data_IF_972152882053
#
_entry.id   IF_972152882053
#
_cell.length_a   1.000
_cell.length_b   1.000
_cell.length_c   1.000
_cell.angle_alpha   90.00
_cell.angle_beta   90.00
_cell.angle_gamma   90.00
#
_symmetry.space_group_name_H-M   'P 1'
#
loop_
_entity.id
_entity.type
_entity.pdbx_description
1 polymer ?
#
# COMPACT_ATOMS: atom_id res chain seq x y z
N UNK A 1 -21.30 -29.64 40.79
CA UNK A 1 -20.19 -28.52 41.64
C UNK A 1 -19.25 -28.41 40.34
N UNK A 2 -18.97 -26.85 40.76
CA UNK A 2 -17.65 -25.65 39.97
C UNK A 2 -17.75 -26.19 38.43
N UNK A 3 -17.94 -24.77 37.92
CA UNK A 3 -17.63 -23.42 37.48
C UNK A 3 -16.27 -23.27 36.64
N UNK A 4 -16.01 -23.26 35.60
CA UNK A 4 -16.24 -21.46 35.52
C UNK A 4 -16.55 -20.89 33.93
N UNK A 5 -17.52 -19.94 33.91
CA UNK A 5 -17.85 -19.29 32.66
C UNK A 5 -16.42 -18.01 33.02
N UNK A 6 -16.25 -17.86 31.19
CA UNK A 6 -15.52 -16.35 31.11
C UNK A 6 -16.17 -15.90 30.26
N UNK A 7 -17.10 -14.82 30.57
CA UNK A 7 -17.31 -13.93 30.02
C UNK A 7 -16.65 -12.95 29.50
N UNK A 8 -16.82 -12.79 27.90
CA UNK A 8 -15.62 -11.27 27.81
C UNK A 8 -17.12 -10.86 26.82
N UNK A 9 -16.97 -9.74 27.96
CA UNK A 9 -17.54 -8.76 27.61
C UNK A 9 -17.96 -7.77 26.48
N UNK A 10 -19.37 -7.63 26.32
CA UNK A 10 -19.91 -6.60 25.35
C UNK A 10 -19.42 -5.31 25.48
N UNK A 11 -18.65 -4.77 24.73
CA UNK A 11 -17.90 -3.24 24.66
C UNK A 11 -19.09 -2.31 23.76
N UNK A 12 -19.93 -2.55 24.38
CA UNK A 12 -21.25 -1.24 24.42
C UNK A 12 -20.43 0.22 24.04
N UNK A 13 -20.27 0.39 23.12
CA UNK A 13 -20.09 1.72 22.59
C UNK A 13 -20.91 2.60 21.81
N UNK A 14 -22.09 3.27 21.77
CA UNK A 14 -22.84 3.79 21.02
C UNK A 14 -22.20 5.44 21.40
N UNK A 15 -21.23 5.92 20.38
CA UNK A 15 -22.15 7.28 20.15
C UNK A 15 -21.39 7.95 18.75
N UNK A 16 -22.66 8.33 17.62
CA UNK A 16 -22.23 8.74 16.54
C UNK A 16 -22.29 7.36 15.17
N UNK A 17 -23.14 7.97 14.41
CA UNK A 17 -23.32 6.95 12.97
C UNK A 17 -22.37 6.69 12.58
N UNK A 18 -21.25 5.74 12.14
CA UNK A 18 -20.08 5.57 10.92
C UNK A 18 -20.28 3.88 10.85
N UNK A 19 -20.44 3.50 9.83
CA UNK A 19 -20.52 1.95 9.48
C UNK A 19 -19.16 1.50 9.98
N UNK A 20 -18.82 0.85 10.87
CA UNK A 20 -17.58 -0.25 11.38
C UNK A 20 -18.01 -0.97 9.98
N UNK A 21 -17.19 -0.75 9.32
CA UNK A 21 -16.85 -1.93 8.17
C UNK A 21 -15.91 -2.81 8.89
N UNK A 22 -16.67 -3.94 9.33
CA UNK A 22 -16.03 -5.12 10.03
C UNK A 22 -15.07 -5.35 8.76
N UNK A 23 -13.58 -5.37 9.47
CA UNK A 23 -12.26 -5.95 8.82
C UNK A 23 -12.87 -7.32 8.68
N UNK A 24 -12.23 -8.02 7.35
CA UNK A 24 -12.44 -9.28 7.36
C UNK A 24 -11.42 -10.11 8.09
N UNK A 25 -12.06 -10.79 9.30
CA UNK A 25 -11.02 -11.39 9.89
C UNK A 25 -10.06 -12.08 9.48
N UNK A 26 -9.40 -11.46 9.76
CA UNK A 26 -7.64 -11.81 9.16
C UNK A 26 -6.74 -10.10 8.29
N UNK A 27 -7.34 -9.33 8.72
CA UNK A 27 -7.13 -7.75 7.45
C UNK A 27 -6.17 -7.17 8.44
N UNK A 28 -5.20 -6.42 7.95
CA UNK A 28 -4.18 -5.80 8.75
C UNK A 28 -4.26 -4.45 8.86
N UNK A 29 -4.15 -3.88 9.78
CA UNK A 29 -4.72 -2.18 9.88
C UNK A 29 -3.85 -1.35 9.17
N UNK A 30 -4.67 -0.21 9.38
CA UNK A 30 -4.20 1.09 8.60
C UNK A 30 -2.24 1.48 8.86
N UNK A 31 -2.64 1.14 10.12
CA UNK A 31 -1.06 1.38 10.59
C UNK A 31 0.12 0.25 10.20
N UNK A 32 -0.41 -0.90 10.39
CA UNK A 32 0.70 -1.93 9.87
C UNK A 32 1.06 -2.03 8.40
N UNK A 33 -0.10 -1.53 7.44
CA UNK A 33 0.04 -1.06 6.50
C UNK A 33 0.67 -0.23 5.84
N UNK A 34 1.09 0.52 6.00
CA UNK A 34 1.30 1.75 6.19
C UNK A 34 2.81 1.80 6.39
N UNK A 35 3.18 1.28 7.44
CA UNK A 35 4.32 0.40 7.76
C UNK A 35 5.42 -0.57 6.43
N UNK A 36 4.71 -1.70 6.25
CA UNK A 36 5.05 -2.15 4.73
C UNK A 36 4.62 -1.14 3.54
N UNK A 37 4.07 -0.58 3.51
CA UNK A 37 4.16 0.78 2.40
C UNK A 37 5.54 1.63 2.54
N UNK A 38 5.26 2.41 3.47
CA UNK A 38 7.05 3.15 3.94
C UNK A 38 8.09 1.89 3.35
N UNK A 39 8.38 1.13 4.15
CA UNK A 39 9.41 0.12 3.42
C UNK A 39 9.66 -0.29 2.27
N UNK A 40 8.40 -0.44 1.37
CA UNK A 40 8.60 -0.51 0.40
C UNK A 40 9.49 0.33 -0.34
N UNK A 41 8.87 1.57 -0.26
CA UNK A 41 9.34 3.23 -0.84
C UNK A 41 10.69 2.78 -0.51
N UNK A 42 11.02 2.70 0.69
CA UNK A 42 12.26 2.84 1.05
C UNK A 42 13.33 2.18 0.46
N UNK A 43 12.86 0.32 0.20
CA UNK A 43 13.46 -0.25 -0.36
C UNK A 43 13.72 0.28 -1.87
N UNK A 44 12.47 0.61 -2.85
CA UNK A 44 12.43 1.45 -4.25
C UNK A 44 13.89 2.19 -4.18
N UNK A 45 13.85 2.78 -3.18
CA UNK A 45 14.53 4.27 -3.42
C UNK A 45 15.91 3.65 -3.66
N UNK A 46 16.36 2.87 -2.61
CA UNK A 46 17.63 2.80 -2.57
C UNK A 46 17.80 1.17 -3.28
N UNK A 47 17.43 0.75 -3.63
CA UNK A 47 17.46 -0.13 -4.99
C UNK A 47 17.77 0.82 -6.38
N UNK A 48 16.77 2.07 -6.54
CA UNK A 48 17.22 2.97 -7.54
C UNK A 48 18.32 3.43 -7.62
N UNK A 49 18.89 4.03 -6.26
CA UNK A 49 19.95 4.43 -6.06
C UNK A 49 21.52 3.62 -6.47
N UNK A 50 21.14 2.38 -6.21
CA UNK A 50 22.27 1.46 -6.46
C UNK A 50 22.25 0.98 -7.66
N UNK A 51 21.19 1.31 -8.79
CA UNK A 51 21.17 0.78 -10.25
C UNK A 51 21.96 2.24 -10.80
N UNK A 52 22.21 3.63 -10.30
CA UNK A 52 22.82 4.50 -10.90
C UNK A 52 24.70 3.96 -10.95
N UNK A 53 25.21 3.79 -11.97
CA UNK A 53 26.33 3.13 -12.39
C UNK A 53 26.25 1.68 -12.97
N UNK A 54 24.90 0.91 -13.24
CA UNK A 54 24.74 -0.36 -13.41
C UNK A 54 25.15 -0.81 -14.83
N UNK A 55 24.83 0.44 -15.82
CA UNK A 55 25.75 -0.13 -17.20
C UNK A 55 24.86 -0.84 -18.21
N UNK A 56 25.02 -1.56 -18.42
CA UNK A 56 23.85 -2.27 -19.65
C UNK A 56 22.75 -2.58 -19.40
N UNK A 57 22.78 -3.25 -17.65
CA UNK A 57 21.99 -4.03 -17.28
C UNK A 57 20.65 -3.03 -15.84
N UNK A 58 21.09 -1.38 -16.90
CA UNK A 58 19.74 -0.79 -15.66
C UNK A 58 18.84 -0.75 -15.93
N UNK A 59 18.44 -0.54 -17.16
CA UNK A 59 16.73 -0.91 -17.44
C UNK A 59 16.19 -2.27 -16.92
N UNK A 60 16.92 -3.32 -17.23
CA UNK A 60 16.36 -4.29 -16.78
C UNK A 60 16.01 -4.67 -15.16
N UNK A 61 16.96 -3.84 -14.67
CA UNK A 61 17.27 -3.91 -12.69
C UNK A 61 16.31 -2.86 -12.64
N UNK A 62 15.80 -1.97 -13.31
CA UNK A 62 14.84 -0.49 -12.57
C UNK A 62 13.07 -1.14 -13.12
N UNK A 63 13.22 -1.83 -14.24
CA UNK A 63 11.92 -2.82 -14.21
C UNK A 63 11.49 -4.11 -13.17
N UNK A 64 12.79 -4.82 -12.43
CA UNK A 64 12.25 -5.29 -11.95
C UNK A 64 12.10 -4.62 -10.55
N UNK A 65 12.90 -3.73 -9.92
CA UNK A 65 12.29 -3.27 -8.76
C UNK A 65 10.96 -2.34 -9.24
N UNK A 66 10.58 -2.06 -9.88
CA UNK A 66 9.05 -1.40 -10.18
C UNK A 66 8.17 -2.23 -10.23
N UNK A 67 8.05 -3.78 -10.72
CA UNK A 67 7.67 -4.62 -10.46
C UNK A 67 7.70 -5.49 -9.06
N UNK A 68 8.49 -5.40 -8.06
CA UNK A 68 8.69 -5.56 -7.21
C UNK A 68 8.15 -4.43 -5.92
N UNK A 69 7.97 -3.29 -6.28
CA UNK A 69 7.24 -2.22 -5.62
C UNK A 69 5.54 -2.53 -5.83
N UNK A 70 5.66 -2.81 -7.30
CA UNK A 70 3.67 -3.12 -7.52
C UNK A 70 3.27 -4.28 -7.05
N UNK A 71 4.46 -5.70 -6.71
CA UNK A 71 3.95 -7.09 -5.82
C UNK A 71 3.55 -6.19 -4.51
N UNK A 72 4.71 -5.32 -3.75
CA UNK A 72 4.68 -5.21 -2.48
C UNK A 72 3.02 -4.27 -2.23
N UNK A 73 2.82 -3.07 -2.85
CA UNK A 73 1.37 -2.80 -2.81
C UNK A 73 0.59 -3.48 -2.94
N UNK A 74 0.69 -4.15 -3.94
CA UNK A 74 -1.08 -5.10 -4.46
C UNK A 74 -1.11 -6.02 -2.74
N UNK A 75 0.23 -6.73 -2.66
CA UNK A 75 -0.43 -7.39 -1.78
C UNK A 75 -0.67 -7.40 -0.24
N UNK A 76 0.16 -5.87 0.16
CA UNK A 76 -0.68 -4.58 1.13
C UNK A 76 -1.58 -4.26 0.56
N UNK A 77 -2.22 -4.11 -0.22
CA UNK A 77 -3.80 -3.69 -0.65
C UNK A 77 -5.00 -5.06 -0.70
N UNK A 78 -4.15 -6.10 -0.29
CA UNK A 78 -5.27 -7.43 -0.57
C UNK A 78 -4.91 -7.79 0.93
N UNK A 79 -4.07 -7.51 1.67
CA UNK A 79 -4.56 -7.53 3.53
C UNK A 79 -4.75 -6.38 4.04
N UNK A 80 -5.13 -5.13 3.78
CA UNK A 80 -5.32 -4.05 4.35
C UNK A 80 -6.74 -4.47 4.50
N UNK A 81 -7.31 -3.85 5.80
CA UNK A 81 -8.52 -3.30 6.42
C UNK A 81 -9.34 -2.67 5.40
N UNK A 82 -10.68 -2.76 5.05
CA UNK A 82 -11.71 -1.79 3.98
C UNK A 82 -11.46 -0.63 4.31
N UNK A 83 -11.03 0.34 3.64
CA UNK A 83 -10.61 1.56 4.55
C UNK A 83 -9.92 2.66 3.19
N UNK A 84 -9.56 3.44 3.40
CA UNK A 84 -9.12 4.76 2.75
C UNK A 84 -7.45 4.35 2.38
N UNK A 85 -6.83 3.67 3.20
CA UNK A 85 -5.39 3.14 3.02
C UNK A 85 -5.64 1.95 1.24
N UNK A 86 -6.68 0.81 1.67
CA UNK A 86 -6.80 0.23 0.77
C UNK A 86 -7.01 0.34 -0.58
N UNK A 87 -8.35 1.25 -0.47
CA UNK A 87 -8.59 2.01 -1.81
C UNK A 87 -7.37 2.67 -2.56
N UNK A 88 -7.15 3.46 -1.84
CA UNK A 88 -5.52 4.38 -2.16
C UNK A 88 -4.41 3.21 -3.24
N UNK A 89 -4.44 2.46 -1.95
CA UNK A 89 -3.13 1.20 -2.93
C UNK A 89 -3.90 0.89 -3.95
N UNK A 90 -5.02 0.41 -3.95
CA UNK A 90 -5.78 -0.10 -5.07
C UNK A 90 -5.60 0.66 -6.65
N UNK A 91 -6.16 1.82 -6.24
CA UNK A 91 -5.58 3.26 -7.37
C UNK A 91 -4.38 3.23 -7.51
N UNK A 92 -3.20 2.96 -6.89
CA UNK A 92 -2.12 3.31 -6.94
C UNK A 92 -1.45 2.45 -7.91
N UNK A 93 -1.26 1.04 -7.67
CA UNK A 93 -1.42 -0.56 -8.27
C UNK A 93 -2.00 -0.53 -9.82
N UNK A 94 -3.34 0.04 -10.12
CA UNK A 94 -4.00 0.05 -10.92
C UNK A 94 -2.97 1.38 -11.87
N UNK A 95 -2.95 2.32 -11.52
CA UNK A 95 -1.29 2.92 -12.36
C UNK A 95 -0.13 3.09 -12.62
N UNK A 96 0.18 1.85 -11.68
CA UNK A 96 1.21 1.52 -12.16
C UNK A 96 1.84 0.56 -12.80
N UNK A 97 0.41 -0.66 -12.49
CA UNK A 97 0.38 -1.57 -13.49
C UNK A 97 -0.01 -1.19 -15.01
N UNK A 98 -0.25 0.16 -15.38
CA UNK A 98 -0.42 0.92 -17.02
C UNK A 98 0.74 0.76 -17.30
N UNK A 99 2.14 0.66 -16.49
CA UNK A 99 3.62 1.02 -16.85
C UNK A 99 4.50 -0.32 -16.51
N UNK A 100 4.00 -1.27 -17.18
CA UNK A 100 4.84 -2.60 -17.28
C UNK A 100 6.61 -3.10 -17.34
N UNK A 101 6.78 -2.06 -18.07
CA UNK A 101 7.98 -1.88 -18.51
C UNK A 101 8.24 -0.42 -18.72
N UNK A 102 8.72 0.55 -17.50
CA UNK A 102 9.16 2.29 -18.18
C UNK A 102 9.87 2.39 -18.84
N UNK A 103 9.82 2.94 -20.17
CA UNK A 103 10.54 4.07 -20.77
C UNK A 103 10.09 4.88 -20.18
N UNK A 104 11.13 5.83 -19.33
CA UNK A 104 10.97 7.07 -18.44
C UNK A 104 10.07 7.75 -18.56
N UNK A 105 9.36 8.35 -20.14
CA UNK A 105 8.16 8.69 -20.65
C UNK A 105 7.14 8.35 -19.98
N UNK A 106 6.78 6.65 -20.07
CA UNK A 106 5.83 6.80 -19.81
C UNK A 106 5.50 6.57 -17.74
N UNK A 107 6.57 6.66 -17.10
CA UNK A 107 6.57 6.85 -15.53
C UNK A 107 6.51 7.98 -15.46
N UNK A 108 6.91 8.94 -16.00
CA UNK A 108 6.87 10.33 -15.66
C UNK A 108 5.24 10.47 -16.32
N UNK A 109 4.96 9.93 -17.46
CA UNK A 109 3.41 10.40 -17.54
C UNK A 109 2.22 10.07 -16.15
N UNK A 110 3.09 8.47 -16.09
CA UNK A 110 1.97 8.32 -14.70
C UNK A 110 2.29 8.59 -13.12
N UNK A 111 3.55 8.85 -12.97
CA UNK A 111 3.37 10.18 -11.84
C UNK A 111 3.20 11.50 -11.99
N UNK A 112 2.64 11.86 -13.43
CA UNK A 112 2.18 13.10 -13.39
C UNK A 112 0.68 12.45 -13.52
N UNK A 113 0.22 11.61 -13.84
CA UNK A 113 -1.18 11.08 -13.73
C UNK A 113 -2.31 11.87 -12.19
N UNK A 114 -2.58 12.83 -12.23
CA UNK A 114 -3.81 12.89 -11.20
C UNK A 114 -4.19 11.68 -10.73
N UNK A 115 -4.68 10.59 -10.82
CA UNK A 115 -5.61 9.77 -10.02
C UNK A 115 -3.86 8.89 -9.62
N UNK A 116 -3.03 8.79 -9.97
CA UNK A 116 -1.85 8.13 -9.13
C UNK A 116 -1.54 9.41 -8.02
N UNK A 117 -1.17 10.63 -8.41
CA UNK A 117 -0.68 11.55 -7.71
C UNK A 117 -2.05 11.87 -6.17
N UNK A 118 -3.34 11.67 -6.90
CA UNK A 118 -4.27 11.63 -5.74
C UNK A 118 -4.41 10.61 -4.87
N UNK A 119 -3.80 9.58 -5.19
CA UNK A 119 -3.44 8.06 -4.45
C UNK A 119 -2.41 8.26 -3.67
N UNK A 120 -1.37 8.76 -4.18
CA UNK A 120 -0.23 9.00 -3.41
C UNK A 120 -0.26 9.90 -2.18
N UNK A 121 -0.91 10.85 -2.36
CA UNK A 121 -1.69 12.03 -1.72
C UNK A 121 -2.28 10.94 0.08
N UNK A 122 -3.34 10.40 -0.34
CA UNK A 122 -4.34 9.59 -0.13
C UNK A 122 -3.87 8.92 1.20
N UNK A 123 -2.51 7.80 0.36
CA UNK A 123 -1.62 6.96 1.40
C UNK A 123 -0.86 8.02 2.01
N UNK A 124 -0.56 8.64 1.58
CA UNK A 124 0.41 9.94 2.54
C UNK A 124 -0.44 10.60 3.82
N UNK A 125 -1.26 11.11 3.65
CA UNK A 125 -2.21 11.74 4.46
C UNK A 125 -2.92 10.77 5.05
N UNK A 126 -3.25 9.04 4.72
CA UNK A 126 -3.83 8.44 6.15
C UNK A 126 -2.80 7.48 6.91
N UNK A 127 -1.80 8.02 6.44
CA UNK A 127 -0.29 6.86 6.93
C UNK A 127 0.59 8.16 8.02
N UNK A 128 0.32 9.42 7.56
CA UNK A 128 0.77 10.46 8.50
C UNK A 128 2.33 10.28 7.90
N UNK A 129 3.19 10.42 7.05
CA UNK A 129 4.05 10.37 6.44
C UNK A 129 4.92 12.19 6.03
#
# INVERSE_FOLDING_TARGET
MRSTIVTIAVIAGMVGGGLVVAGTAGAVSDDATCSVVKQAVEDYSAGSDAIDGAGADAAARSGELWRGLIAKFSDAAADADDGQVKSALNVAVAQMNRVVTPAETDLKTMMSDPAFRDAMTGLDSACGF
#
